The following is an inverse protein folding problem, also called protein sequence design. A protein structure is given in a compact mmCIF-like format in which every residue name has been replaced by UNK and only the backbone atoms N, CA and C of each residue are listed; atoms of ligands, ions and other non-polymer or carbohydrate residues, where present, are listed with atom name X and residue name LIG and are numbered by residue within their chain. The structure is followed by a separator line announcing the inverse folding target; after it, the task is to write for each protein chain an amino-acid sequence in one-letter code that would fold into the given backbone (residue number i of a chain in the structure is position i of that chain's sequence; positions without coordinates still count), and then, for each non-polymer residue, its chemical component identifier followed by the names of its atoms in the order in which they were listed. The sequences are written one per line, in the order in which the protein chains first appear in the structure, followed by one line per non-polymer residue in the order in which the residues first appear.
data_IF_888929960438
#
_entry.id   IF_888929960438
#
_cell.length_a   1.000
_cell.length_b   1.000
_cell.length_c   1.000
_cell.angle_alpha   90.00
_cell.angle_beta   90.00
_cell.angle_gamma   90.00
#
_symmetry.space_group_name_H-M   'P 1'
#
loop_
_entity.id
_entity.type
_entity.pdbx_description
1 polymer ?
#
# COMPACT_ATOMS: atom_id res chain seq x y z
N UNK A 1 -30.39 -1.92 42.13
CA UNK A 1 -29.07 -1.68 41.94
C UNK A 1 -28.34 -1.16 42.26
N UNK A 2 -27.02 -1.73 43.07
CA UNK A 2 -26.34 -1.29 44.13
C UNK A 2 -25.65 0.58 43.50
N UNK A 3 -25.37 1.11 44.14
CA UNK A 3 -24.51 2.41 44.11
C UNK A 3 -23.67 1.89 43.15
N UNK A 4 -22.48 1.03 43.73
CA UNK A 4 -21.04 0.58 43.41
C UNK A 4 -21.38 -0.18 41.66
N UNK A 5 -22.76 -0.73 40.99
CA UNK A 5 -22.29 -1.13 40.01
C UNK A 5 -22.89 -0.18 38.74
N UNK A 6 -23.59 0.95 39.08
CA UNK A 6 -23.81 2.30 38.47
C UNK A 6 -22.51 2.79 38.55
N UNK A 7 -21.27 2.81 39.65
CA UNK A 7 -20.44 4.01 39.35
C UNK A 7 -19.55 2.84 38.31
N UNK A 8 -19.48 1.67 38.40
CA UNK A 8 -18.64 0.92 37.31
C UNK A 8 -18.86 0.87 36.48
N UNK A 9 -19.68 0.64 35.84
CA UNK A 9 -20.64 0.81 34.33
C UNK A 9 -20.37 2.71 33.86
N UNK A 10 -20.46 3.38 34.93
CA UNK A 10 -20.60 5.08 34.00
C UNK A 10 -18.66 5.06 34.01
N UNK A 11 -17.72 4.09 34.96
CA UNK A 11 -16.22 4.86 34.52
C UNK A 11 -15.75 4.19 33.18
N UNK A 12 -16.48 2.61 32.89
CA UNK A 12 -16.21 1.90 31.74
C UNK A 12 -16.82 3.08 30.64
N UNK A 13 -17.76 2.96 30.97
CA UNK A 13 -18.86 3.96 29.33
C UNK A 13 -17.77 5.26 28.92
N UNK A 14 -17.66 6.01 30.26
CA UNK A 14 -16.72 6.85 29.89
C UNK A 14 -15.34 6.89 29.45
N UNK A 15 -14.20 5.60 29.57
CA UNK A 15 -13.40 5.35 29.04
C UNK A 15 -13.56 5.17 27.79
N UNK A 16 -14.67 3.61 27.35
CA UNK A 16 -14.85 3.66 26.31
C UNK A 16 -14.89 4.85 24.85
N UNK A 17 -15.86 5.64 25.65
CA UNK A 17 -16.56 6.65 24.80
C UNK A 17 -15.04 7.69 24.51
N UNK A 18 -14.15 7.75 25.43
CA UNK A 18 -12.86 8.25 25.41
C UNK A 18 -11.88 7.72 24.09
N UNK A 19 -11.98 6.49 24.16
CA UNK A 19 -11.02 5.45 23.94
C UNK A 19 -11.57 5.91 22.01
N UNK A 20 -13.17 5.90 22.00
CA UNK A 20 -13.12 5.97 20.48
C UNK A 20 -13.41 6.99 19.80
N UNK A 21 -13.67 8.30 20.93
CA UNK A 21 -13.35 9.47 20.16
C UNK A 21 -12.21 10.04 19.98
N UNK A 22 -11.34 9.16 20.88
CA UNK A 22 -9.91 9.60 20.29
C UNK A 22 -9.66 10.07 18.48
N UNK A 23 -10.05 9.05 17.81
CA UNK A 23 -9.44 9.06 16.60
C UNK A 23 -10.71 10.30 15.59
N UNK A 24 -11.46 11.05 16.16
CA UNK A 24 -12.16 12.29 16.14
C UNK A 24 -11.59 13.53 16.27
N UNK A 25 -11.07 13.08 17.47
CA UNK A 25 -10.25 14.66 17.86
C UNK A 25 -8.45 14.93 18.10
N UNK A 26 -7.89 13.69 17.00
CA UNK A 26 -6.73 13.46 16.43
C UNK A 26 -7.23 13.88 14.89
N UNK A 27 -6.91 15.28 14.61
CA UNK A 27 -5.73 15.54 13.86
C UNK A 27 -4.62 14.95 13.63
N UNK A 28 -4.31 14.36 12.34
CA UNK A 28 -3.30 13.59 12.08
C UNK A 28 -2.29 13.87 11.90
N UNK A 29 -1.79 15.11 13.03
CA UNK A 29 -0.53 15.02 12.91
C UNK A 29 0.28 14.34 13.41
N UNK A 30 0.79 13.49 12.75
CA UNK A 30 1.80 12.68 13.29
C UNK A 30 2.87 13.27 12.30
N UNK A 31 3.65 13.60 13.56
CA UNK A 31 5.05 13.92 14.05
C UNK A 31 5.27 14.36 14.93
N UNK A 32 5.85 14.17 15.58
CA UNK A 32 6.68 14.68 17.44
C UNK A 32 7.83 15.04 16.62
N UNK A 33 8.34 16.35 16.47
CA UNK A 33 9.55 16.66 15.99
C UNK A 33 9.08 18.22 15.79
N UNK A 34 9.21 18.90 16.57
CA UNK A 34 9.54 20.73 16.21
C UNK A 34 10.46 20.98 15.26
N UNK A 35 10.06 21.93 14.37
CA UNK A 35 10.10 23.08 13.24
C UNK A 35 9.63 23.22 12.48
N UNK A 36 8.75 24.36 12.45
CA UNK A 36 8.13 24.94 10.86
C UNK A 36 9.35 24.82 9.94
N UNK A 37 8.85 24.17 9.02
CA UNK A 37 8.90 24.81 7.46
C UNK A 37 7.30 24.08 6.30
N UNK A 38 6.57 23.69 7.45
CA UNK A 38 5.51 22.90 6.68
C UNK A 38 4.53 23.30 5.96
N UNK A 39 4.24 24.88 5.31
CA UNK A 39 2.97 24.79 4.65
C UNK A 39 2.91 24.30 3.20
N UNK A 40 4.44 24.43 2.57
CA UNK A 40 4.42 23.94 1.14
C UNK A 40 4.50 23.26 1.02
N UNK A 41 5.04 21.58 1.74
CA UNK A 41 5.42 20.46 1.48
C UNK A 41 3.65 19.98 1.84
N UNK A 42 3.46 20.45 2.86
CA UNK A 42 1.97 19.50 2.90
C UNK A 42 1.11 20.21 1.34
N UNK A 43 1.05 21.07 1.15
CA UNK A 43 0.58 21.68 0.33
C UNK A 43 0.66 20.35 -1.27
N UNK A 44 2.08 20.27 -1.66
CA UNK A 44 2.43 19.52 -2.90
C UNK A 44 2.14 18.50 -2.33
N UNK A 45 2.12 17.40 -0.79
CA UNK A 45 1.88 16.09 -0.52
C UNK A 45 0.19 16.17 -1.43
N UNK A 46 -0.44 16.87 -0.58
CA UNK A 46 -2.10 17.14 -1.15
C UNK A 46 -2.24 16.74 -2.68
N UNK A 47 -1.34 18.08 -3.47
CA UNK A 47 -1.66 17.82 -4.91
C UNK A 47 -1.05 16.77 -5.49
N UNK A 48 -0.19 15.66 -4.95
CA UNK A 48 -0.15 14.52 -5.20
C UNK A 48 -0.87 13.69 -5.09
N UNK A 49 -1.40 13.95 -4.25
CA UNK A 49 -2.68 12.54 -3.40
C UNK A 49 -4.04 12.73 -4.41
N UNK A 50 -4.15 14.00 -5.22
CA UNK A 50 -5.19 14.26 -5.40
C UNK A 50 -4.67 13.80 -7.43
N UNK A 51 -3.33 14.26 -7.62
CA UNK A 51 -2.90 13.26 -8.59
C UNK A 51 -3.27 12.20 -9.45
N UNK A 52 -2.37 11.32 -8.19
CA UNK A 52 -2.92 10.17 -7.74
C UNK A 52 -4.10 9.20 -8.00
N UNK A 53 -5.50 9.95 -7.34
CA UNK A 53 -6.39 9.29 -7.82
C UNK A 53 -7.14 10.20 -9.39
N UNK A 54 -6.69 10.87 -9.72
CA UNK A 54 -6.88 10.94 -11.27
C UNK A 54 -5.67 10.31 -12.35
N UNK A 55 -4.59 9.73 -11.85
CA UNK A 55 -4.05 8.91 -12.51
C UNK A 55 -4.88 7.51 -12.51
N UNK A 56 -5.63 6.84 -11.98
CA UNK A 56 -6.55 5.81 -11.20
C UNK A 56 -7.39 5.55 -12.37
N UNK A 57 -8.28 6.82 -12.16
CA UNK A 57 -9.36 7.35 -12.77
C UNK A 57 -9.52 7.15 -14.47
N UNK A 58 -8.21 8.22 -14.89
CA UNK A 58 -8.05 7.68 -16.42
C UNK A 58 -7.76 6.37 -16.75
N UNK A 59 -6.21 5.32 -15.87
CA UNK A 59 -6.92 4.11 -16.28
C UNK A 59 -7.95 3.49 -16.48
N UNK A 60 -8.62 3.61 -15.37
CA UNK A 60 -10.53 3.20 -15.47
C UNK A 60 -11.00 3.23 -16.51
N UNK A 61 -10.72 4.65 -17.18
CA UNK A 61 -11.56 4.95 -18.19
C UNK A 61 -11.32 4.33 -19.91
N UNK A 62 -9.94 4.82 -19.39
CA UNK A 62 -9.07 3.61 -20.75
C UNK A 62 -9.25 1.88 -20.88
N UNK A 63 -9.91 1.76 -19.66
CA UNK A 63 -10.05 0.22 -19.45
C UNK A 63 -11.13 0.07 -20.02
N UNK A 64 -12.73 0.51 -19.48
CA UNK A 64 -13.44 1.30 -20.55
C UNK A 64 -13.92 1.29 -21.57
N UNK A 65 -13.13 2.52 -22.23
CA UNK A 65 -13.14 2.51 -23.57
C UNK A 65 -12.73 1.48 -24.41
N UNK A 66 -11.39 0.57 -23.77
CA UNK A 66 -11.07 -0.11 -24.55
C UNK A 66 -11.89 -1.81 -24.60
N UNK A 67 -12.88 -1.86 -23.61
CA UNK A 67 -13.82 -2.93 -23.14
C UNK A 67 -15.49 -2.68 -24.35
N UNK A 68 -15.58 -1.43 -24.14
CA UNK A 68 -16.43 -0.90 -25.12
C UNK A 68 -16.58 -1.49 -26.63
N UNK A 69 -15.29 -0.91 -27.21
CA UNK A 69 -14.78 -1.30 -28.42
C UNK A 69 -14.77 -2.70 -28.53
N UNK A 70 -14.33 -3.68 -27.76
CA UNK A 70 -13.99 -5.04 -27.66
C UNK A 70 -14.54 -5.35 -28.00
N UNK A 71 -16.30 -5.07 -27.27
CA UNK A 71 -17.95 -5.02 -27.17
C UNK A 71 -18.28 -4.71 -28.63
N UNK A 72 -17.67 -4.50 -29.60
CA UNK A 72 -18.38 -3.36 -30.77
C UNK A 72 -19.33 -2.95 -30.42
N UNK A 73 -19.81 -2.24 -29.02
CA UNK A 73 -20.50 -0.89 -29.55
C UNK A 73 -19.99 0.74 -30.05
N UNK A 74 -18.64 0.84 -29.68
CA UNK A 74 -18.26 2.00 -30.45
C UNK A 74 -17.53 1.72 -32.03
N UNK A 75 -17.58 2.53 -32.82
CA UNK A 75 -16.75 2.75 -34.20
C UNK A 75 -15.49 2.97 -34.38
N UNK A 76 -14.48 2.38 -34.87
CA UNK A 76 -12.62 1.85 -34.49
C UNK A 76 -12.77 4.00 -34.77
N UNK A 77 -12.94 4.88 -35.64
CA UNK A 77 -12.68 5.93 -35.88
C UNK A 77 -12.58 6.58 -34.17
N UNK A 78 -13.88 6.39 -33.61
CA UNK A 78 -14.11 7.76 -32.14
C UNK A 78 -13.50 6.87 -31.08
N UNK A 79 -13.06 5.53 -31.42
CA UNK A 79 -12.25 4.43 -30.69
C UNK A 79 -11.30 5.31 -29.99
N UNK A 80 -10.06 5.36 -31.67
CA UNK A 80 -8.80 6.08 -31.63
C UNK A 80 -8.70 7.28 -31.02
N UNK A 81 -9.86 8.40 -32.08
CA UNK A 81 -9.47 9.67 -31.19
C UNK A 81 -10.18 9.72 -29.62
N UNK A 82 -10.87 9.16 -29.18
CA UNK A 82 -11.28 9.16 -27.53
C UNK A 82 -9.79 8.46 -26.89
N UNK A 83 -9.49 7.68 -27.26
CA UNK A 83 -8.02 6.74 -26.77
C UNK A 83 -6.94 8.00 -26.92
N UNK A 84 -6.96 8.37 -27.82
CA UNK A 84 -5.74 9.31 -28.00
C UNK A 84 -5.68 10.84 -27.30
N UNK A 85 -6.63 10.86 -27.21
CA UNK A 85 -7.40 12.43 -26.34
C UNK A 85 -6.97 11.77 -24.41
N UNK A 86 -7.36 10.42 -24.39
CA UNK A 86 -7.14 10.02 -22.83
C UNK A 86 -5.93 9.85 -22.40
N UNK A 87 -5.04 9.24 -23.53
CA UNK A 87 -3.48 8.91 -23.09
C UNK A 87 -2.40 9.80 -23.50
N UNK A 88 -2.91 11.22 -24.21
CA UNK A 88 -2.18 12.52 -23.99
C UNK A 88 -2.55 13.40 -22.50
N UNK A 89 -3.45 12.91 -22.18
CA UNK A 89 -4.10 13.23 -20.52
C UNK A 89 -2.99 12.60 -19.97
N UNK A 90 -2.83 11.48 -19.64
CA UNK A 90 -2.47 10.26 -18.89
C UNK A 90 -0.61 10.71 -18.80
N UNK A 91 -0.21 11.20 -19.92
CA UNK A 91 0.85 11.49 -20.07
C UNK A 91 1.33 12.75 -19.25
N UNK A 92 0.29 13.87 -19.51
CA UNK A 92 0.55 14.95 -18.77
C UNK A 92 0.22 14.86 -17.16
N UNK A 93 -0.29 14.20 -16.55
CA UNK A 93 -0.69 13.73 -14.62
C UNK A 93 0.61 12.77 -14.73
N UNK A 94 1.21 11.90 -15.39
CA UNK A 94 2.02 11.26 -14.81
C UNK A 94 3.54 11.99 -15.05
N UNK A 95 3.78 13.06 -15.63
CA UNK A 95 4.76 14.25 -15.80
C UNK A 95 4.68 15.64 -14.82
N UNK A 96 3.02 15.24 -13.93
CA UNK A 96 3.30 16.46 -13.20
C UNK A 96 3.27 15.33 -11.26
N UNK A 97 3.15 14.58 -12.24
CA UNK A 97 3.67 13.47 -10.87
C UNK A 97 4.69 13.16 -10.63
N UNK A 98 5.54 13.13 -11.48
CA UNK A 98 7.43 12.76 -11.81
C UNK A 98 7.65 14.44 -10.72
N UNK A 99 6.85 15.36 -11.53
CA UNK A 99 7.77 16.81 -11.00
C UNK A 99 7.37 16.65 -9.50
N UNK A 100 6.39 16.31 -8.86
CA UNK A 100 5.83 16.76 -7.51
C UNK A 100 6.65 15.40 -6.51
N UNK A 101 7.53 14.40 -7.11
CA UNK A 101 7.66 13.60 -6.20
C UNK A 101 9.01 14.27 -6.45
N UNK A 102 9.87 14.75 -7.48
CA UNK A 102 10.82 15.46 -7.53
C UNK A 102 11.27 16.24 -6.29
N UNK A 103 10.03 17.17 -6.32
CA UNK A 103 10.51 18.38 -5.20
C UNK A 103 10.16 17.95 -3.86
N UNK A 104 9.53 16.98 -3.48
CA UNK A 104 9.20 16.19 -2.42
C UNK A 104 10.34 15.76 -2.06
N UNK A 105 11.15 14.83 -2.80
CA UNK A 105 12.26 13.82 -2.49
C UNK A 105 13.57 15.35 -2.48
N UNK A 106 13.67 16.72 -2.84
CA UNK A 106 15.20 17.63 -2.97
C UNK A 106 14.34 18.35 -1.51
N UNK A 107 13.38 18.55 -1.57
CA UNK A 107 12.93 19.30 0.40
C UNK A 107 13.16 18.40 1.62
N UNK A 108 13.18 17.06 1.38
CA UNK A 108 13.74 15.87 2.17
C UNK A 108 15.39 16.23 1.80
N UNK A 109 15.82 16.04 0.91
CA UNK A 109 17.75 16.52 0.74
C UNK A 109 17.93 17.55 1.41
N UNK A 110 17.28 18.63 1.47
CA UNK A 110 18.10 20.04 1.82
C UNK A 110 17.79 19.99 3.41
N UNK A 111 16.75 19.31 3.83
CA UNK A 111 16.61 19.23 5.51
C UNK A 111 17.81 18.38 6.13
N UNK A 112 18.48 17.84 5.34
CA UNK A 112 19.70 16.52 6.02
C UNK A 112 21.38 17.57 5.57
N UNK A 113 21.83 18.83 5.83
CA UNK A 113 23.03 19.34 6.29
C UNK A 113 23.26 19.25 7.94
N UNK A 114 23.19 18.31 8.22
CA UNK A 114 24.36 17.70 8.81
C UNK A 114 24.85 16.38 8.22
N UNK A 115 26.28 16.37 8.91
CA UNK A 115 27.25 15.26 8.05
C UNK A 115 26.89 13.79 8.92
N UNK A 116 25.71 13.43 8.61
CA UNK A 116 25.97 11.95 9.35
C UNK A 116 25.34 11.39 8.49
N UNK A 117 25.48 10.17 7.81
CA UNK A 117 25.53 8.85 6.74
C UNK A 117 24.05 8.63 6.66
N UNK A 118 23.34 9.27 5.97
CA UNK A 118 22.03 8.81 5.42
C UNK A 118 21.49 7.46 6.15
N UNK A 119 20.61 7.33 7.64
CA UNK A 119 20.09 6.37 8.15
C UNK A 119 18.59 6.00 7.48
N UNK A 120 18.36 6.69 6.50
CA UNK A 120 16.80 6.30 6.24
C UNK A 120 16.71 5.89 4.99
N UNK A 121 18.04 5.83 3.93
CA UNK A 121 18.51 4.63 3.17
C UNK A 121 18.86 3.46 3.54
N UNK A 122 19.83 3.34 4.42
CA UNK A 122 19.90 2.33 5.44
C UNK A 122 19.02 1.82 6.20
N UNK A 123 17.46 2.16 6.56
CA UNK A 123 16.25 1.59 6.94
C UNK A 123 15.93 0.48 6.32
N UNK A 124 15.68 1.12 4.88
CA UNK A 124 14.91 0.61 3.71
C UNK A 124 15.74 -0.79 3.64
N UNK A 125 17.24 -0.76 3.46
CA UNK A 125 18.18 -1.75 2.66
C UNK A 125 17.66 -2.74 4.12
N UNK A 126 18.13 -2.12 5.48
CA UNK A 126 18.54 -3.07 6.39
C UNK A 126 17.19 -3.71 6.81
N UNK A 127 16.07 -2.86 6.71
CA UNK A 127 14.34 -3.74 6.79
C UNK A 127 14.32 -4.52 5.57
N UNK A 128 14.91 -4.79 4.69
CA UNK A 128 14.86 -5.72 3.14
C UNK A 128 15.88 -7.00 4.08
N UNK A 129 16.77 -6.88 4.08
CA UNK A 129 17.62 -7.24 4.38
C UNK A 129 17.15 -8.38 6.06
N UNK A 130 17.19 -7.42 7.10
CA UNK A 130 15.90 -8.09 7.92
C UNK A 130 14.61 -9.12 7.81
N UNK A 131 14.13 -8.54 6.66
CA UNK A 131 12.68 -9.36 6.31
C UNK A 131 13.26 -10.38 5.42
N UNK A 132 14.40 -10.81 4.85
CA UNK A 132 14.94 -11.68 3.73
C UNK A 132 15.53 -12.74 4.70
N UNK A 133 16.25 -12.27 5.90
CA UNK A 133 16.81 -12.91 6.32
C UNK A 133 15.47 -13.66 7.76
N UNK A 134 14.74 -12.63 7.87
CA UNK A 134 13.31 -13.49 8.96
C UNK A 134 12.53 -14.74 7.84
N UNK A 135 12.43 -14.38 6.39
CA UNK A 135 11.87 -15.43 5.48
C UNK A 135 12.94 -16.55 4.95
N UNK A 136 14.04 -16.32 5.45
CA UNK A 136 15.41 -17.46 5.10
C UNK A 136 14.95 -18.42 6.34
N UNK A 137 14.86 -17.73 7.70
CA UNK A 137 15.18 -18.20 8.83
C UNK A 137 13.81 -18.98 8.96
N UNK A 138 12.61 -18.43 8.63
CA UNK A 138 11.49 -19.01 8.26
C UNK A 138 11.24 -20.20 7.45
N UNK A 139 12.05 -20.04 5.98
CA UNK A 139 12.36 -21.28 5.30
C UNK A 139 13.12 -22.60 5.31
N UNK A 140 14.06 -22.06 6.08
CA UNK A 140 15.22 -23.00 7.08
C UNK A 140 14.35 -24.14 7.86
N UNK A 141 13.79 -23.11 8.49
CA UNK A 141 12.40 -23.80 9.96
C UNK A 141 11.90 -25.03 9.61
N UNK A 142 11.22 -24.66 7.89
CA UNK A 142 10.23 -25.67 7.79
C UNK A 142 11.02 -26.42 6.30
N UNK A 143 11.90 -26.60 6.49
CA UNK A 143 12.52 -27.58 5.19
C UNK A 143 12.51 -28.65 6.03
N UNK A 144 11.28 -29.37 5.81
CA UNK A 144 10.96 -31.16 6.82
C UNK A 144 11.00 -31.38 5.54
N UNK A 145 11.12 -32.83 5.85
CA UNK A 145 11.54 -34.16 5.13
C UNK A 145 10.39 -33.82 3.76
N UNK A 146 10.60 -34.09 2.53
CA UNK A 146 9.84 -34.20 1.37
C UNK A 146 8.72 -35.63 1.83
N UNK A 147 7.22 -34.94 1.86
CA UNK A 147 6.39 -35.99 1.65
C UNK A 147 5.92 -37.27 0.31
N UNK A 148 7.16 -36.80 -0.54
CA UNK A 148 6.29 -37.03 -1.72
C UNK A 148 6.23 -36.43 -2.71
N UNK A 149 5.48 -36.77 -3.62
CA UNK A 149 5.14 -36.00 -5.12
C UNK A 149 3.46 -35.66 -5.15
N UNK A 150 3.00 -34.57 -5.34
CA UNK A 150 1.61 -34.30 -5.44
C UNK A 150 1.20 -35.20 -6.58
N UNK A 151 0.09 -36.05 -6.38
CA UNK A 151 -0.79 -37.19 -7.39
C UNK A 151 -1.18 -35.82 -8.24
N UNK A 152 -1.84 -35.04 -8.49
CA UNK A 152 -2.18 -33.95 -9.38
C UNK A 152 -1.73 -32.91 -10.18
N UNK A 153 -0.49 -32.68 -9.63
CA UNK A 153 0.62 -31.31 -10.69
C UNK A 153 2.32 -32.21 -10.50
N UNK A 154 2.54 -33.42 -9.70
CA UNK A 154 3.74 -33.76 -9.80
C UNK A 154 4.41 -33.24 -9.72
N UNK A 155 4.42 -32.30 -7.89
CA UNK A 155 5.28 -31.10 -7.84
C UNK A 155 5.59 -31.67 -6.17
N UNK A 156 6.67 -31.27 -5.86
CA UNK A 156 7.37 -32.41 -4.72
C UNK A 156 6.29 -31.16 -3.57
N UNK A 157 6.19 -32.23 -2.16
CA UNK A 157 4.98 -31.78 -1.05
C UNK A 157 5.85 -32.07 0.09
N UNK A 158 5.88 -31.41 1.17
CA UNK A 158 6.12 -31.51 2.44
C UNK A 158 5.13 -31.96 3.18
N UNK A 159 5.84 -32.77 4.54
CA UNK A 159 5.24 -33.89 5.57
C UNK A 159 3.55 -32.81 6.36
N UNK A 160 3.52 -31.25 6.36
CA UNK A 160 3.19 -30.80 6.86
C UNK A 160 1.74 -30.18 5.67
N UNK A 161 2.06 -30.34 4.80
CA UNK A 161 1.09 -29.56 3.60
C UNK A 161 -0.13 -30.16 3.47
N UNK A 162 -1.03 -29.67 4.31
CA UNK A 162 -2.61 -30.25 4.11
C UNK A 162 -3.18 -30.19 2.71
N UNK A 163 -2.26 -29.20 1.64
CA UNK A 163 -2.92 -29.04 0.46
C UNK A 163 -1.84 -28.50 -0.64
N UNK A 164 -1.38 -28.95 -1.75
CA UNK A 164 -0.48 -28.76 -2.44
C UNK A 164 -0.43 -26.87 -2.58
N UNK A 165 1.04 -26.46 -2.64
CA UNK A 165 1.39 -25.32 -2.73
C UNK A 165 1.78 -24.76 -4.05
N UNK A 166 1.09 -25.58 -5.26
CA UNK A 166 1.90 -25.58 -6.63
C UNK A 166 0.44 -25.43 -7.01
N UNK A 167 -0.40 -26.16 -7.21
CA UNK A 167 -1.78 -26.92 -7.59
C UNK A 167 -2.89 -26.38 -6.48
N UNK A 168 -2.79 -25.93 -4.95
CA UNK A 168 -3.68 -25.73 -4.54
C UNK A 168 -4.85 -27.17 -4.29
N UNK A 169 -4.15 -28.40 -4.71
CA UNK A 169 -5.40 -29.81 -4.76
C UNK A 169 -4.93 -30.30 -3.35
N UNK A 170 -6.15 -30.68 -2.45
CA UNK A 170 -5.71 -31.43 -0.96
C UNK A 170 -4.97 -32.36 -1.48
N UNK A 171 -3.93 -32.45 -0.41
CA UNK A 171 -3.41 -33.40 -0.53
C UNK A 171 -4.07 -34.84 0.28
N UNK A 172 -4.05 -35.62 -0.16
CA UNK A 172 -4.76 -36.75 0.56
C UNK A 172 -3.61 -37.71 2.00
N UNK A 173 -3.81 -37.83 3.00
CA UNK A 173 -3.32 -38.28 4.02
C UNK A 173 -2.77 -39.99 3.57
#
# INVERSE_FOLDING_TARGET
MDIGSLLLILSIAILAGFLVSRPFYTDIHSTIGDELPAEENVATEEELSALLVKKENILFLLQELDTDHSLRKIPEDRYQAKRHALKNEAALILQRIDDLELRIRSADASKKETPHPSAVQISLINSADEIEEMIAARRRSRNEKSAGFCPHCGKVIQTSDRFCPACGSKVAE
#
